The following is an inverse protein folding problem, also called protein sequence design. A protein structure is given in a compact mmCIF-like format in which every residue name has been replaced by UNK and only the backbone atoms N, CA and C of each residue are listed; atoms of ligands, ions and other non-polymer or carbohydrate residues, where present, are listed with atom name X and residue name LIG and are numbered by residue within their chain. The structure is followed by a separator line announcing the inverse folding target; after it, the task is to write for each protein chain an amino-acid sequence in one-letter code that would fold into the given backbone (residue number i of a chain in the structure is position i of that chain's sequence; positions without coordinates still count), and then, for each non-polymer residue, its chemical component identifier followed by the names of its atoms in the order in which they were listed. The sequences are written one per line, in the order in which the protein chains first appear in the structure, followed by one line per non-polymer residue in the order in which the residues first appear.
data_IF_835984374408
#
_entry.id   IF_835984374408
#
_cell.length_a   1.000
_cell.length_b   1.000
_cell.length_c   1.000
_cell.angle_alpha   90.00
_cell.angle_beta   90.00
_cell.angle_gamma   90.00
#
_symmetry.space_group_name_H-M   'P 1'
#
loop_
_entity.id
_entity.type
_entity.pdbx_description
1 polymer ?
#
# COMPACT_ATOMS: atom_id res chain seq x y z
N UNK A 1 -3.41 0.84 16.92
CA UNK A 1 -2.40 -0.16 18.01
C UNK A 1 -2.08 -1.29 16.85
N UNK A 2 -0.76 -1.93 16.58
CA UNK A 2 -0.43 -2.33 15.66
C UNK A 2 -0.53 -3.80 15.59
N UNK A 3 -0.88 -4.15 14.32
CA UNK A 3 -1.47 -5.22 13.70
C UNK A 3 0.17 -5.87 13.17
N UNK A 4 0.36 -7.07 12.94
CA UNK A 4 0.79 -8.10 11.55
C UNK A 4 -0.03 -8.59 11.01
N UNK A 5 0.01 -8.76 9.97
CA UNK A 5 -0.98 -9.80 9.00
C UNK A 5 -0.27 -10.04 7.79
N UNK A 6 -0.21 -11.64 7.43
CA UNK A 6 0.12 -12.56 6.13
C UNK A 6 -0.57 -12.42 5.31
N UNK A 7 0.21 -13.38 4.19
CA UNK A 7 -0.87 -13.68 3.12
C UNK A 7 -1.87 -14.43 3.21
N UNK A 8 -0.94 -15.50 4.38
CA UNK A 8 -2.53 -16.38 5.07
C UNK A 8 -3.30 -16.21 5.73
N UNK A 9 -3.82 -15.09 5.95
CA UNK A 9 -4.40 -14.43 6.99
C UNK A 9 -4.00 -14.84 8.24
N UNK A 10 -2.57 -15.13 8.88
CA UNK A 10 -2.64 -15.13 9.81
C UNK A 10 -2.21 -13.93 10.69
N UNK A 11 -2.96 -13.20 11.46
CA UNK A 11 -2.89 -11.94 12.22
C UNK A 11 -2.38 -12.19 13.52
N UNK A 12 -1.31 -11.31 13.92
CA UNK A 12 -0.83 -10.86 15.41
C UNK A 12 -1.13 -9.59 15.86
N UNK A 13 -1.79 -9.42 16.82
CA UNK A 13 -1.94 -7.94 17.56
C UNK A 13 -0.71 -7.80 18.44
N UNK A 14 -0.25 -6.80 18.75
CA UNK A 14 0.63 -6.38 19.16
C UNK A 14 1.91 -6.90 18.86
N UNK A 15 2.28 -7.17 17.49
CA UNK A 15 3.54 -7.71 17.16
C UNK A 15 4.92 -7.33 18.47
N UNK A 16 5.26 -8.62 18.72
CA UNK A 16 6.91 -8.28 19.48
C UNK A 16 8.45 -8.14 17.86
N UNK A 17 9.25 -7.43 18.51
CA UNK A 17 9.95 -7.36 17.22
C UNK A 17 10.70 -8.62 16.57
N UNK A 18 10.50 -9.82 17.74
CA UNK A 18 11.08 -10.81 16.99
C UNK A 18 9.89 -11.59 15.85
N UNK A 19 8.51 -11.40 16.85
CA UNK A 19 7.17 -11.84 16.12
C UNK A 19 7.24 -10.98 14.22
N UNK A 20 8.19 -10.23 14.43
CA UNK A 20 8.13 -9.42 12.85
C UNK A 20 9.18 -10.24 11.94
N UNK A 21 10.14 -10.58 12.63
CA UNK A 21 11.32 -10.76 12.05
C UNK A 21 10.97 -11.96 11.67
N UNK A 22 10.60 -13.12 12.44
CA UNK A 22 9.62 -14.85 11.81
C UNK A 22 8.75 -14.36 10.90
N UNK A 23 8.65 -13.57 10.71
CA UNK A 23 7.01 -13.36 9.75
C UNK A 23 8.05 -12.79 8.68
N UNK A 24 9.00 -11.96 8.40
CA UNK A 24 9.61 -11.84 7.20
C UNK A 24 10.61 -12.63 6.97
N UNK A 25 10.52 -13.54 7.70
CA UNK A 25 11.85 -14.76 7.33
C UNK A 25 11.29 -16.37 6.89
N UNK A 26 9.41 -15.89 6.90
CA UNK A 26 8.92 -16.99 6.46
C UNK A 26 8.38 -17.17 5.44
N UNK A 27 8.79 -15.30 4.56
CA UNK A 27 8.11 -14.76 3.33
C UNK A 27 8.51 -16.41 2.30
N UNK A 28 7.59 -16.52 1.71
CA UNK A 28 7.97 -17.82 0.37
C UNK A 28 7.30 -17.38 -1.01
N UNK A 29 6.78 -18.44 -2.02
CA UNK A 29 5.72 -18.57 -2.04
C UNK A 29 4.88 -19.36 -1.58
N UNK A 30 3.31 -18.64 -1.67
CA UNK A 30 2.17 -18.67 -1.22
C UNK A 30 2.20 -18.25 -0.01
N UNK A 31 2.98 -17.46 0.64
CA UNK A 31 3.22 -16.67 1.66
C UNK A 31 4.27 -15.78 1.32
N UNK A 32 3.86 -14.72 0.64
CA UNK A 32 4.74 -13.73 -0.31
C UNK A 32 4.62 -12.61 0.21
N UNK A 33 3.83 -12.33 0.75
CA UNK A 33 3.86 -10.53 1.68
C UNK A 33 3.38 -10.98 3.12
N UNK A 34 3.63 -9.82 3.54
CA UNK A 34 3.22 -9.37 5.06
C UNK A 34 2.57 -7.62 5.13
N UNK A 35 1.75 -7.04 6.36
CA UNK A 35 1.64 -6.34 6.50
C UNK A 35 1.76 -6.12 7.57
N UNK A 36 2.13 -4.58 8.22
CA UNK A 36 2.38 -3.77 9.82
C UNK A 36 1.30 -2.65 9.60
N UNK A 37 0.17 -2.90 10.51
CA UNK A 37 -0.84 -1.67 10.02
C UNK A 37 -1.07 -0.99 11.47
N UNK A 38 -1.21 0.26 11.90
CA UNK A 38 -1.22 0.88 12.90
C UNK A 38 -3.00 1.62 12.48
N UNK A 39 -3.54 0.76 13.47
CA UNK A 39 -4.84 0.39 13.78
C UNK A 39 -4.95 2.09 14.05
N UNK A 40 -6.12 3.03 13.59
CA UNK A 40 -6.73 4.06 14.19
C UNK A 40 -8.51 3.51 13.73
N UNK A 41 -9.07 3.53 14.88
CA UNK A 41 -10.89 3.29 14.41
C UNK A 41 -11.51 4.22 13.45
N UNK A 42 -11.10 5.42 13.37
CA UNK A 42 -11.51 6.33 12.56
C UNK A 42 -11.12 6.29 11.16
N UNK A 43 -9.23 5.74 10.67
CA UNK A 43 -9.19 5.81 9.92
C UNK A 43 -8.11 4.14 9.56
N UNK A 44 -8.76 3.05 9.51
CA UNK A 44 -8.20 2.00 9.45
C UNK A 44 -7.79 2.08 7.67
N UNK A 45 -6.28 1.12 7.98
CA UNK A 45 -5.69 1.31 6.54
C UNK A 45 -4.96 2.07 6.20
N UNK A 46 -5.02 3.61 7.18
CA UNK A 46 -4.27 4.66 6.82
C UNK A 46 -2.64 4.86 6.61
N UNK A 47 -2.27 3.79 7.81
CA UNK A 47 -0.70 4.12 8.25
C UNK A 47 -0.51 2.37 7.66
N UNK A 48 0.15 1.93 7.06
CA UNK A 48 1.05 0.66 6.93
C UNK A 48 2.39 0.57 6.25
N UNK A 49 3.10 -0.30 6.67
CA UNK A 49 4.40 -1.30 5.74
C UNK A 49 3.97 -2.54 5.48
N UNK A 50 4.32 -2.33 4.31
CA UNK A 50 4.30 -3.84 3.56
C UNK A 50 5.46 -4.29 2.59
N UNK A 51 5.78 -5.38 2.96
CA UNK A 51 6.61 -6.08 2.15
C UNK A 51 6.00 -7.27 1.13
N UNK A 52 7.12 -7.31 0.30
CA UNK A 52 6.03 -8.33 -0.70
C UNK A 52 7.12 -9.08 -1.10
N UNK A 53 7.70 -10.27 -1.30
CA UNK A 53 8.50 -11.12 -1.82
C UNK A 53 8.24 -11.22 -3.35
N UNK A 54 8.89 -10.91 -3.75
CA UNK A 54 8.84 -11.06 -5.68
C UNK A 54 9.65 -12.24 -6.10
N UNK A 55 9.01 -12.94 -7.29
CA UNK A 55 9.19 -14.26 -7.83
C UNK A 55 11.16 -14.43 -8.43
N UNK A 56 11.67 -12.94 -8.38
CA UNK A 56 13.09 -12.76 -8.53
C UNK A 56 13.99 -12.65 -7.61
N UNK A 57 13.34 -13.19 -6.48
CA UNK A 57 13.74 -12.96 -5.28
C UNK A 57 14.05 -11.31 -4.52
N UNK A 58 13.78 -10.66 -5.21
CA UNK A 58 13.86 -9.04 -4.80
C UNK A 58 12.51 -8.92 -3.81
N UNK A 59 12.41 -7.83 -2.68
CA UNK A 59 11.64 -7.56 -1.43
C UNK A 59 11.41 -6.10 -2.24
N UNK A 60 9.88 -5.97 -2.32
CA UNK A 60 9.30 -4.95 -2.48
C UNK A 60 8.65 -4.43 -1.23
N UNK A 61 9.37 -3.23 -1.11
CA UNK A 61 8.87 -2.64 0.21
C UNK A 61 8.04 -1.19 -0.10
N UNK A 62 6.70 -1.24 0.82
CA UNK A 62 5.84 -0.35 0.48
C UNK A 62 5.59 0.88 1.79
N UNK A 63 5.00 1.75 1.66
CA UNK A 63 4.09 2.08 2.75
C UNK A 63 3.13 3.63 2.42
N UNK A 64 2.16 3.56 3.37
CA UNK A 64 1.23 4.59 3.06
C UNK A 64 1.50 5.42 4.63
N UNK A 65 1.35 6.85 4.38
CA UNK A 65 1.16 7.89 5.60
C UNK A 65 -0.08 8.40 5.57
N UNK A 66 -1.22 8.16 5.97
CA UNK A 66 -2.29 8.55 6.55
C UNK A 66 -3.22 8.42 4.85
N UNK A 67 -2.87 8.88 4.11
CA UNK A 67 -3.31 9.25 2.48
C UNK A 67 -2.97 8.41 0.89
N UNK A 68 -3.97 8.12 0.58
CA UNK A 68 -3.66 7.23 -0.69
C UNK A 68 -2.50 8.21 -1.63
N UNK A 69 -2.52 9.35 -1.51
CA UNK A 69 -1.12 10.08 -2.15
C UNK A 69 0.01 9.98 -1.66
N UNK A 70 0.23 9.58 0.08
CA UNK A 70 1.05 9.83 0.70
C UNK A 70 1.55 7.94 0.16
N UNK A 71 1.83 7.45 -0.52
CA UNK A 71 2.01 6.15 -1.07
C UNK A 71 3.56 5.96 -1.47
N UNK A 72 4.48 5.10 -0.78
CA UNK A 72 5.56 4.98 -1.20
C UNK A 72 6.20 3.60 -1.82
N UNK A 73 6.81 3.18 -2.98
CA UNK A 73 7.60 1.69 -2.72
C UNK A 73 9.20 2.15 -2.95
N UNK A 74 9.60 1.22 -2.32
CA UNK A 74 10.84 0.80 -3.13
C UNK A 74 11.11 -0.50 -3.25
N UNK A 75 12.47 -0.71 -3.86
CA UNK A 75 12.78 -2.20 -3.93
C UNK A 75 14.13 -2.84 -3.43
N UNK A 76 14.08 -3.84 -2.90
CA UNK A 76 16.02 -3.74 -2.40
C UNK A 76 15.71 -5.34 -2.40
N UNK A 77 16.75 -5.98 -2.88
CA UNK A 77 17.68 -7.33 -2.16
C UNK A 77 17.78 -7.76 -0.59
N UNK A 78 17.90 -6.81 -0.16
CA UNK A 78 18.81 -6.96 0.98
C UNK A 78 17.64 -7.64 2.61
N UNK A 79 17.39 -8.39 3.07
CA UNK A 79 16.02 -8.60 3.92
C UNK A 79 16.59 -7.59 5.23
N UNK A 80 17.83 -7.62 6.11
CA UNK A 80 17.99 -6.96 6.70
C UNK A 80 17.73 -5.65 6.93
N UNK A 81 17.82 -4.84 5.44
CA UNK A 81 17.78 -3.23 5.64
C UNK A 81 15.96 -3.31 5.63
N UNK A 82 15.17 -3.98 4.89
CA UNK A 82 13.70 -4.36 5.21
C UNK A 82 12.99 -4.85 6.84
N UNK A 83 13.52 -5.41 7.15
CA UNK A 83 14.00 -5.82 8.83
C UNK A 83 13.99 -4.21 9.47
N UNK A 84 14.98 -3.80 9.37
CA UNK A 84 15.43 -2.84 10.10
C UNK A 84 13.99 -1.61 9.71
N UNK A 85 14.14 -1.41 8.59
CA UNK A 85 12.46 -0.28 8.35
C UNK A 85 11.19 -1.06 8.53
N UNK A 86 11.09 -2.32 8.98
CA UNK A 86 9.92 -2.68 9.35
C UNK A 86 10.04 -2.43 10.94
N UNK A 87 10.98 -2.85 12.19
CA UNK A 87 11.03 -2.55 13.31
C UNK A 87 11.16 -1.35 13.34
N UNK A 88 11.36 -0.44 13.04
CA UNK A 88 11.57 1.16 12.69
C UNK A 88 10.43 1.84 12.57
N UNK A 89 9.55 1.51 11.57
CA UNK A 89 8.18 1.88 11.36
C UNK A 89 7.43 1.54 12.92
N UNK A 90 7.36 0.28 12.89
CA UNK A 90 6.58 -0.29 14.10
C UNK A 90 7.14 0.66 15.08
N UNK A 91 8.61 0.79 15.64
CA UNK A 91 9.10 1.27 16.76
C UNK A 91 8.53 3.01 16.51
N UNK A 92 8.08 3.71 15.79
CA UNK A 92 8.01 5.01 15.11
C UNK A 92 9.20 5.86 16.01
N UNK A 93 10.74 4.84 15.32
CA UNK A 93 12.17 5.05 15.16
C UNK A 93 12.35 6.62 14.01
N UNK A 94 12.87 7.71 14.25
CA UNK A 94 13.54 8.45 13.06
C UNK A 94 14.27 7.82 12.53
N UNK A 95 14.38 8.29 10.85
CA UNK A 95 14.86 7.68 9.70
C UNK A 95 15.11 6.03 9.29
N UNK A 96 13.87 5.63 9.97
CA UNK A 96 13.66 4.61 9.51
C UNK A 96 13.67 4.20 7.65
N UNK A 97 13.30 5.24 6.68
CA UNK A 97 12.97 5.46 5.22
C UNK A 97 14.61 5.83 4.83
N UNK A 98 15.47 5.97 5.50
CA UNK A 98 16.79 6.71 5.47
C UNK A 98 17.32 5.69 4.38
N UNK A 99 17.33 4.49 4.55
CA UNK A 99 18.06 3.02 4.26
C UNK A 99 17.71 3.33 2.67
N UNK A 100 16.56 3.89 2.00
CA UNK A 100 16.07 3.61 0.52
C UNK A 100 15.83 4.40 -0.45
N UNK A 101 15.99 4.39 -1.23
CA UNK A 101 15.06 5.32 -2.32
C UNK A 101 13.80 5.05 -2.65
N UNK A 102 12.64 6.00 -2.15
CA UNK A 102 11.77 5.97 -2.04
C UNK A 102 10.97 6.68 -3.71
N UNK A 103 10.04 5.84 -4.16
CA UNK A 103 9.51 6.54 -5.51
C UNK A 103 7.65 6.59 -4.52
N UNK A 104 7.09 8.05 -4.75
CA UNK A 104 5.87 8.14 -4.63
C UNK A 104 4.96 7.63 -5.99
N UNK A 105 4.30 6.63 -5.29
CA UNK A 105 2.96 6.15 -6.27
C UNK A 105 1.72 6.38 -5.65
N UNK A 106 1.43 7.40 -5.35
CA UNK A 106 0.21 7.89 -4.98
C UNK A 106 -0.61 8.08 -5.76
N UNK A 107 -0.44 8.77 -6.80
CA UNK A 107 -1.04 9.01 -7.61
C UNK A 107 -1.65 7.93 -8.37
N UNK A 108 -1.64 6.85 -8.43
CA UNK A 108 -2.04 5.63 -8.80
C UNK A 108 -3.72 5.29 -7.94
N UNK A 109 -3.56 5.73 -6.87
CA UNK A 109 -4.16 5.58 -5.71
C UNK A 109 -4.97 6.82 -4.81
N UNK A 110 -4.79 7.98 -5.30
CA UNK A 110 -5.56 9.12 -5.01
C UNK A 110 -6.88 9.07 -5.76
N UNK A 111 -7.73 10.05 -5.47
CA UNK A 111 -9.13 9.97 -5.96
C UNK A 111 -8.96 10.17 -7.43
N UNK A 112 -9.21 8.49 -7.98
CA UNK A 112 -9.70 8.81 -9.52
C UNK A 112 -10.86 10.20 -9.81
N UNK A 113 -10.23 11.22 -10.57
CA UNK A 113 -11.14 12.11 -10.74
C UNK A 113 -12.64 11.54 -11.46
N UNK A 114 -13.51 11.04 -10.40
CA UNK A 114 -14.77 10.79 -10.99
C UNK A 114 -15.25 12.21 -11.53
N UNK A 115 -14.49 12.71 -12.43
CA UNK A 115 -15.53 13.90 -12.91
C UNK A 115 -14.78 13.46 -14.50
N UNK A 116 -14.96 12.74 -15.12
CA UNK A 116 -15.03 13.16 -16.80
C UNK A 116 -16.61 13.96 -16.62
N UNK A 117 -16.82 15.26 -16.89
CA UNK A 117 -17.58 15.63 -17.87
C UNK A 117 -18.51 15.50 -19.07
N UNK A 118 -19.63 14.84 -18.39
CA UNK A 118 -20.55 14.29 -19.65
C UNK A 118 -20.51 15.06 -20.94
N UNK A 119 -20.14 14.40 -21.93
CA UNK A 119 -20.34 15.06 -23.42
C UNK A 119 -21.89 15.19 -23.29
N UNK A 120 -22.34 16.73 -23.35
CA UNK A 120 -23.39 17.17 -23.13
C UNK A 120 -24.29 16.72 -25.09
N UNK A 121 -25.02 15.70 -24.73
CA UNK A 121 -25.96 15.49 -25.68
C UNK A 121 -26.57 16.44 -25.99
N UNK A 122 -26.90 16.61 -27.45
CA UNK A 122 -28.26 16.97 -27.79
C UNK A 122 -28.68 18.79 -27.59
N UNK A 123 -27.84 19.15 -29.13
CA UNK A 123 -29.07 19.91 -29.93
C UNK A 123 -29.18 19.05 -31.60
N UNK A 124 -30.01 18.30 -31.01
CA UNK A 124 -31.24 18.63 -32.46
C UNK A 124 -32.12 19.97 -32.75
N UNK A 125 -32.69 20.16 -34.17
CA UNK A 125 -33.55 19.05 -34.88
C UNK A 125 -32.99 18.99 -35.97
N UNK A 126 -33.16 18.07 -36.98
CA UNK A 126 -33.40 17.20 -38.04
C UNK A 126 -34.89 17.54 -38.50
N UNK A 127 -35.11 17.99 -39.64
CA UNK A 127 -36.47 18.16 -40.39
C UNK A 127 -37.48 16.98 -40.43
N UNK A 128 -38.68 16.96 -39.66
CA UNK A 128 -39.72 16.54 -39.93
C UNK A 128 -40.85 17.16 -40.95
N UNK A 129 -40.68 16.90 -42.13
CA UNK A 129 -41.67 17.18 -42.80
C UNK A 129 -42.98 15.74 -43.05
N UNK A 130 -43.86 15.75 -42.87
CA UNK A 130 -44.89 14.82 -43.62
C UNK A 130 -46.55 15.93 -42.89
N UNK A 131 -47.83 15.54 -44.01
CA UNK A 131 -48.07 16.04 -44.75
C UNK A 131 -49.98 16.52 -43.74
N UNK A 132 -50.33 17.39 -44.10
CA UNK A 132 -51.89 17.20 -44.63
C UNK A 132 -52.63 18.51 -45.55
#
# INVERSE_FOLDING_TARGET
MLIATNERGHVVKRPSKPAIGTMLANLRRGNAHMVLERVDERQPGSWYIQVRLRENNTFQLEYRDGVAELHYQTLTISQEKVLGALLGWAGAKPGWRDGFMWNNIGEQFGPSDCESPEPSGGTKPSTDLEPV
#
